data_IF_557431338885
#
_entry.id   IF_557431338885
#
_cell.length_a   1.000
_cell.length_b   1.000
_cell.length_c   1.000
_cell.angle_alpha   90.00
_cell.angle_beta   90.00
_cell.angle_gamma   90.00
#
_symmetry.space_group_name_H-M   'P 1'
#
loop_
_entity.id
_entity.type
_entity.pdbx_description
1 polymer ?
#
# COMPACT_ATOMS: atom_id res chain seq x y z
N UNK A 1 14.31 13.62 -8.95
CA UNK A 1 14.32 14.64 -8.32
C UNK A 1 13.02 15.21 -7.68
N UNK A 2 13.15 15.40 -6.39
CA UNK A 2 11.75 15.92 -5.44
C UNK A 2 11.52 17.51 -6.00
N UNK A 3 12.32 18.05 -6.75
CA UNK A 3 12.01 19.59 -7.34
C UNK A 3 10.91 19.18 -8.68
N UNK A 4 10.89 17.99 -9.42
CA UNK A 4 10.09 17.84 -10.01
C UNK A 4 8.73 17.01 -10.02
N UNK A 5 8.84 16.17 -8.84
CA UNK A 5 7.64 15.65 -8.01
C UNK A 5 6.16 16.03 -7.98
N UNK A 6 5.07 15.47 -8.65
CA UNK A 6 3.96 16.57 -8.36
C UNK A 6 3.57 15.49 -7.23
N UNK A 7 2.38 15.80 -6.37
CA UNK A 7 1.71 15.35 -5.47
C UNK A 7 0.97 14.27 -6.00
N UNK A 8 -0.33 15.90 -6.57
CA UNK A 8 -1.91 14.97 -7.60
C UNK A 8 -1.23 13.88 -8.43
N UNK A 9 -0.33 14.00 -9.43
CA UNK A 9 0.46 12.77 -10.48
C UNK A 9 0.43 11.66 -9.22
N UNK A 10 1.16 11.26 -8.39
CA UNK A 10 1.50 10.50 -7.30
C UNK A 10 0.06 9.69 -7.21
N UNK A 11 -0.82 11.16 -5.96
CA UNK A 11 -2.11 10.33 -5.87
C UNK A 11 -2.67 9.92 -6.81
N UNK A 12 -3.15 10.53 -7.63
CA UNK A 12 -3.91 9.97 -9.49
C UNK A 12 -3.22 8.11 -9.17
N UNK A 13 -1.87 8.19 -9.30
CA UNK A 13 -1.49 6.72 -9.93
C UNK A 13 -1.54 5.94 -8.59
N UNK A 14 -1.69 6.18 -7.43
CA UNK A 14 -2.05 5.51 -5.99
C UNK A 14 -3.73 4.88 -6.46
N UNK A 15 -4.19 5.86 -6.47
CA UNK A 15 -5.83 5.60 -7.01
C UNK A 15 -6.00 4.38 -7.80
N UNK A 16 -5.37 4.60 -9.09
CA UNK A 16 -5.63 3.61 -10.02
C UNK A 16 -4.97 2.20 -9.68
N UNK A 17 -3.60 2.35 -9.23
CA UNK A 17 -3.15 0.92 -9.08
C UNK A 17 -4.11 0.57 -7.77
N UNK A 18 -4.77 1.08 -6.46
CA UNK A 18 -6.26 0.40 -5.85
C UNK A 18 -7.22 0.28 -6.55
N UNK A 19 -7.14 0.95 -7.69
CA UNK A 19 -8.52 0.35 -8.40
C UNK A 19 -8.39 -0.81 -9.34
N UNK A 20 -7.56 -1.16 -9.43
CA UNK A 20 -6.94 -1.89 -10.25
C UNK A 20 -6.55 -3.38 -9.39
N UNK A 21 -5.88 -2.97 -7.91
CA UNK A 21 -5.93 -3.91 -7.21
C UNK A 21 -6.91 -4.81 -6.70
N UNK A 22 -7.83 -3.63 -6.66
CA UNK A 22 -9.70 -4.07 -6.23
C UNK A 22 -10.15 -5.33 -7.32
N UNK A 23 -9.78 -4.68 -8.73
CA UNK A 23 -10.86 -5.37 -9.61
C UNK A 23 -9.98 -7.00 -9.65
N UNK A 24 -8.61 -7.10 -9.27
CA UNK A 24 -7.68 -7.86 -9.18
C UNK A 24 -8.41 -9.34 -8.22
N UNK A 25 -8.67 -8.28 -6.57
CA UNK A 25 -9.34 -9.13 -5.37
C UNK A 25 -10.68 -9.67 -5.93
N UNK A 26 -11.29 -8.89 -6.18
CA UNK A 26 -12.66 -8.98 -6.43
C UNK A 26 -13.31 -10.28 -7.38
N UNK A 27 -12.15 -10.77 -8.24
CA UNK A 27 -12.29 -11.60 -8.98
C UNK A 27 -11.82 -12.86 -8.35
N UNK A 28 -11.03 -13.06 -7.04
CA UNK A 28 -10.40 -13.70 -6.41
C UNK A 28 -10.88 -14.62 -5.21
N UNK A 29 -10.78 -16.03 -4.84
CA UNK A 29 -11.39 -16.65 -3.44
C UNK A 29 -10.15 -16.61 -2.66
N UNK A 30 -10.41 -16.21 -1.41
CA UNK A 30 -9.26 -15.85 -0.02
C UNK A 30 -8.66 -16.83 -0.32
N UNK A 31 -8.72 -18.56 -0.83
CA UNK A 31 -7.72 -19.57 -0.39
C UNK A 31 -7.08 -19.98 -1.80
N UNK A 32 -7.69 -18.72 -2.94
CA UNK A 32 -6.87 -18.94 -4.16
C UNK A 32 -5.32 -19.10 -3.57
N UNK A 33 -4.36 -19.33 -4.30
CA UNK A 33 -2.68 -19.43 -4.02
C UNK A 33 -2.10 -18.43 -5.02
N UNK A 34 -1.26 -18.33 -5.01
CA UNK A 34 -0.05 -17.70 -5.71
C UNK A 34 1.39 -17.59 -5.37
N UNK A 35 2.53 -17.33 -6.00
CA UNK A 35 3.60 -17.57 -5.69
C UNK A 35 4.54 -16.42 -5.54
N UNK A 36 5.14 -16.05 -4.12
CA UNK A 36 6.03 -14.87 -4.17
C UNK A 36 7.21 -14.78 -4.97
N UNK A 37 7.62 -13.79 -5.36
CA UNK A 37 9.70 -13.87 -6.35
C UNK A 37 10.29 -14.59 -4.92
N UNK A 38 10.33 -14.66 -4.01
CA UNK A 38 10.80 -16.21 -3.04
C UNK A 38 10.72 -17.69 -3.01
N UNK A 39 9.90 -17.90 -4.20
CA UNK A 39 9.30 -19.14 -4.50
C UNK A 39 8.14 -19.64 -3.68
N UNK A 40 8.21 -19.24 -1.95
CA UNK A 40 6.69 -19.07 -1.14
C UNK A 40 5.72 -19.27 -1.77
N UNK A 41 4.75 -20.49 -1.54
CA UNK A 41 3.32 -20.15 -2.01
C UNK A 41 2.75 -19.42 -0.93
N UNK A 42 1.77 -18.39 -1.11
CA UNK A 42 0.85 -17.61 0.54
C UNK A 42 -0.78 -17.67 -0.84
N UNK A 43 -1.38 -17.41 0.22
CA UNK A 43 -2.84 -17.03 -0.47
C UNK A 43 -3.10 -15.86 -0.38
N UNK A 44 -4.18 -15.62 -1.43
CA UNK A 44 -5.20 -13.94 -1.62
C UNK A 44 -4.67 -13.82 0.22
N UNK A 45 -5.78 -14.82 0.77
CA UNK A 45 -5.66 -13.68 2.45
C UNK A 45 -4.71 -13.64 2.89
N UNK A 46 -3.68 -13.97 2.76
CA UNK A 46 -1.99 -14.01 3.30
C UNK A 46 -1.99 -12.06 2.85
N UNK A 47 -2.23 -12.44 1.59
CA UNK A 47 -1.65 -10.98 0.77
C UNK A 47 -2.47 -9.39 1.30
N UNK A 48 -3.84 -9.92 1.61
CA UNK A 48 -4.41 -8.95 1.75
C UNK A 48 -4.38 -8.66 3.27
N UNK A 49 -4.02 -9.34 4.26
CA UNK A 49 -3.91 -9.08 5.55
C UNK A 49 -2.28 -8.60 6.02
N UNK A 50 -1.47 -9.09 4.67
CA UNK A 50 0.15 -8.15 4.53
C UNK A 50 -0.34 -7.05 4.33
N UNK A 51 -1.00 -6.72 2.84
CA UNK A 51 -1.03 -5.13 2.94
C UNK A 51 -1.65 -4.06 3.70
N UNK A 52 -2.46 -4.67 4.86
CA UNK A 52 -3.01 -3.64 5.94
C UNK A 52 -1.76 -3.59 6.40
N UNK A 53 -1.31 -5.09 7.02
CA UNK A 53 0.41 -4.27 7.38
C UNK A 53 1.03 -3.50 7.19
N UNK A 54 1.35 -3.77 5.64
CA UNK A 54 2.30 -2.64 4.96
C UNK A 54 1.94 -1.59 5.16
N UNK A 55 0.81 -1.34 4.43
CA UNK A 55 -0.12 -0.10 4.68
C UNK A 55 0.10 0.65 6.07
N UNK A 56 -0.31 0.44 6.98
CA UNK A 56 -0.35 0.72 8.83
C UNK A 56 1.37 1.48 9.20
N UNK A 57 2.41 -0.07 8.61
CA UNK A 57 3.72 0.49 8.45
C UNK A 57 4.08 2.11 7.86
N UNK A 58 3.54 2.25 6.52
CA UNK A 58 4.14 3.19 5.58
C UNK A 58 3.21 4.67 6.38
N UNK A 59 2.29 4.36 6.86
CA UNK A 59 1.22 5.64 7.34
C UNK A 59 1.61 6.03 8.85
N UNK A 60 2.56 4.96 9.51
CA UNK A 60 3.21 5.68 10.58
C UNK A 60 4.79 6.31 10.23
N UNK A 61 5.41 5.71 9.52
CA UNK A 61 6.35 6.45 8.99
C UNK A 61 6.16 7.59 8.22
N UNK A 62 5.00 7.79 7.64
CA UNK A 62 4.77 9.57 7.24
C UNK A 62 4.46 10.12 7.87
N UNK A 63 3.64 9.43 9.24
CA UNK A 63 3.02 10.54 10.40
C UNK A 63 4.51 11.34 11.08
N UNK A 64 5.23 10.66 10.81
CA UNK A 64 6.74 10.62 11.59
C UNK A 64 7.24 11.98 11.02
N UNK A 65 7.48 12.29 9.18
CA UNK A 65 7.73 13.06 8.75
C UNK A 65 6.45 14.54 8.84
N UNK A 66 5.44 14.12 8.76
CA UNK A 66 4.73 14.95 8.99
C UNK A 66 4.71 16.21 10.10
N UNK A 67 4.58 15.49 11.60
CA UNK A 67 5.12 15.69 13.01
C UNK A 67 6.49 16.32 12.93
N UNK A 68 7.54 15.97 11.49
CA UNK A 68 8.25 17.08 12.09
C UNK A 68 8.43 18.53 11.23
N UNK A 69 7.30 18.46 9.95
CA UNK A 69 7.23 19.38 9.54
C UNK A 69 6.48 20.50 10.18
N UNK A 70 5.11 20.12 10.88
CA UNK A 70 3.92 20.86 11.07
C UNK A 70 4.34 21.07 12.56
N UNK A 71 4.79 20.14 13.38
CA UNK A 71 5.32 20.18 14.91
C UNK A 71 3.79 19.66 15.49
N UNK A 72 2.93 19.00 15.02
CA UNK A 72 1.67 18.12 14.81
C UNK A 72 2.28 17.18 15.99
N UNK A 73 1.65 16.27 16.81
CA UNK A 73 2.19 14.81 17.36
C UNK A 73 1.06 14.16 17.46
N UNK A 74 1.24 13.03 16.45
CA UNK A 74 0.39 11.69 16.99
C UNK A 74 -1.14 11.99 15.74
N UNK A 75 -1.84 11.18 15.56
CA UNK A 75 -2.68 11.06 14.56
C UNK A 75 -4.03 11.30 15.00
#
# INVERSE_FOLDING_TARGET
>A
DVDTADADEAFATWQAECEQARRIVAARQLDDTGRQRSGKTISMRWILVHMVEEYSRHNGHADLLRQRIDGAVGY
#
